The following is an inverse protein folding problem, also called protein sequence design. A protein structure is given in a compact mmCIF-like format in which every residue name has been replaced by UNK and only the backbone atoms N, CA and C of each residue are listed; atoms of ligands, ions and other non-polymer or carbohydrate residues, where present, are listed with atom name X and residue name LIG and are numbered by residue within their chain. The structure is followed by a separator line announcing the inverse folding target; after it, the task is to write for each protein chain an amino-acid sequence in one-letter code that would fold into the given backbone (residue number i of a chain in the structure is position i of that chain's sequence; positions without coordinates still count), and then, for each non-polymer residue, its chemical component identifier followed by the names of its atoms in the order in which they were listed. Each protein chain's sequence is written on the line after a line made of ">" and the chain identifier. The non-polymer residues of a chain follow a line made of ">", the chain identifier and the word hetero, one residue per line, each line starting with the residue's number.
data_IF_208852245012
#
_entry.id   IF_208852245012
#
_cell.length_a   1.000
_cell.length_b   1.000
_cell.length_c   1.000
_cell.angle_alpha   90.00
_cell.angle_beta   90.00
_cell.angle_gamma   90.00
#
_symmetry.space_group_name_H-M   'P 1'
#
loop_
_entity.id
_entity.type
_entity.pdbx_description
1 polymer ?
#
# COMPACT_ATOMS: atom_id res chain seq x y z
N UNK A 1 65.83 -60.29 47.59
CA UNK A 1 66.91 -60.06 46.77
C UNK A 1 66.15 -60.69 45.50
N UNK A 2 65.88 -60.26 44.36
CA UNK A 2 67.17 -59.30 43.43
C UNK A 2 66.48 -58.48 42.28
N UNK A 3 66.92 -56.97 42.14
CA UNK A 3 66.33 -56.35 40.84
C UNK A 3 66.78 -57.25 39.73
N UNK A 4 66.18 -56.69 38.92
CA UNK A 4 66.91 -56.95 37.44
C UNK A 4 66.16 -56.07 36.68
N UNK A 5 66.76 -54.74 36.26
CA UNK A 5 65.97 -53.76 35.32
C UNK A 5 66.91 -54.25 33.94
N UNK A 6 65.46 -54.55 32.87
CA UNK A 6 65.49 -54.24 31.52
C UNK A 6 65.05 -53.02 30.76
N UNK A 7 65.49 -52.32 29.75
CA UNK A 7 65.00 -51.15 28.80
C UNK A 7 64.10 -51.56 28.24
N UNK A 8 63.76 -50.24 27.26
CA UNK A 8 62.65 -50.12 26.41
C UNK A 8 61.96 -50.94 25.23
N UNK A 9 60.90 -50.56 24.91
CA UNK A 9 60.94 -50.07 23.36
C UNK A 9 59.22 -49.50 23.17
N UNK A 10 59.58 -48.12 22.44
CA UNK A 10 58.82 -47.55 22.30
C UNK A 10 57.45 -48.11 20.64
N UNK A 11 56.55 -47.86 20.96
CA UNK A 11 55.42 -48.24 19.72
C UNK A 11 54.55 -47.15 19.91
N UNK A 12 54.66 -45.64 19.59
CA UNK A 12 53.41 -44.53 19.12
C UNK A 12 52.67 -45.23 17.62
N UNK A 13 51.38 -45.63 17.97
CA UNK A 13 50.44 -45.95 16.80
C UNK A 13 50.09 -44.90 16.69
N UNK A 14 50.83 -43.88 15.37
CA UNK A 14 49.95 -43.24 15.09
C UNK A 14 49.15 -43.51 14.50
N UNK A 15 47.45 -43.96 14.39
CA UNK A 15 47.03 -44.06 13.67
C UNK A 15 46.49 -42.49 13.33
N UNK A 16 46.69 -42.15 11.63
CA UNK A 16 46.48 -41.20 11.25
C UNK A 16 44.50 -40.89 10.92
N UNK A 17 44.08 -40.00 11.67
CA UNK A 17 42.89 -40.05 11.40
C UNK A 17 43.02 -39.21 9.99
N UNK A 18 42.21 -39.67 9.14
CA UNK A 18 42.12 -38.71 7.89
C UNK A 18 40.98 -37.74 8.73
N UNK A 19 41.89 -36.64 8.54
CA UNK A 19 41.56 -35.53 9.16
C UNK A 19 40.18 -35.38 7.26
N UNK A 20 38.62 -35.16 7.64
CA UNK A 20 37.49 -35.00 7.02
C UNK A 20 37.98 -33.22 7.14
N UNK A 21 38.53 -33.01 5.75
CA UNK A 21 38.18 -31.77 5.00
C UNK A 21 36.88 -31.62 4.92
N UNK A 22 36.16 -31.35 6.00
CA UNK A 22 34.73 -30.84 5.78
C UNK A 22 35.15 -29.27 5.19
N UNK A 23 35.29 -29.34 3.91
CA UNK A 23 34.64 -28.21 2.86
C UNK A 23 33.50 -27.95 3.81
N UNK A 24 33.29 -27.04 4.70
CA UNK A 24 32.28 -25.77 4.71
C UNK A 24 32.17 -24.88 3.46
N UNK A 25 31.36 -25.43 2.61
CA UNK A 25 31.01 -24.55 1.20
C UNK A 25 30.02 -23.87 2.43
N UNK A 26 30.85 -22.32 2.54
CA UNK A 26 30.55 -21.40 2.86
C UNK A 26 29.63 -20.70 1.48
N UNK A 27 28.54 -21.02 0.91
CA UNK A 27 27.86 -20.19 -0.15
C UNK A 27 26.28 -21.33 -0.20
N UNK A 28 25.89 -22.07 1.04
CA UNK A 28 24.09 -22.09 0.70
C UNK A 28 23.51 -21.43 0.86
N UNK A 29 23.31 -20.54 -0.45
CA UNK A 29 22.48 -19.70 -0.61
C UNK A 29 20.89 -19.52 0.21
N UNK A 30 20.61 -19.30 1.16
CA UNK A 30 19.63 -20.15 2.11
C UNK A 30 18.42 -19.32 0.75
N UNK A 31 17.60 -20.23 0.96
CA UNK A 31 16.30 -20.36 -0.06
C UNK A 31 15.52 -19.30 0.74
N UNK A 32 15.33 -17.51 0.10
CA UNK A 32 14.56 -16.91 0.85
C UNK A 32 12.84 -16.85 0.14
N UNK A 33 11.93 -17.26 1.06
CA UNK A 33 10.66 -16.40 -0.08
C UNK A 33 10.68 -14.87 0.58
N UNK A 34 11.04 -13.98 -0.65
CA UNK A 34 10.82 -12.83 -0.43
C UNK A 34 9.18 -12.47 -0.40
N UNK A 35 8.53 -11.63 0.39
CA UNK A 35 7.13 -11.31 0.13
C UNK A 35 6.87 -9.73 -0.11
N UNK A 36 6.14 -9.12 -0.91
CA UNK A 36 5.69 -8.01 -1.09
C UNK A 36 4.61 -7.35 -1.08
N UNK A 37 3.89 -6.14 -0.73
CA UNK A 37 2.43 -5.84 -1.26
C UNK A 37 2.30 -4.97 -1.67
N UNK A 38 1.08 -4.53 -2.38
CA UNK A 38 0.74 -3.12 -2.78
C UNK A 38 -0.86 -3.34 -2.91
N UNK A 39 -1.61 -1.89 -2.95
CA UNK A 39 -3.20 -1.89 -3.19
C UNK A 39 -2.86 -1.79 -4.54
N UNK A 40 -4.57 -2.23 -4.48
CA UNK A 40 -4.94 -2.94 -6.20
C UNK A 40 -6.38 -2.24 -5.99
N UNK A 41 -6.35 -1.10 -5.62
CA UNK A 41 -7.82 -0.29 -4.84
C UNK A 41 -8.64 -0.68 -4.10
N UNK A 42 -9.86 0.07 -3.79
CA UNK A 42 -10.48 -0.19 -2.46
C UNK A 42 -10.67 -1.31 -2.04
N UNK A 43 -9.81 -1.41 -0.31
CA UNK A 43 -9.73 -2.54 -0.03
C UNK A 43 -8.76 -3.55 -0.13
N UNK A 44 -8.76 -3.13 -1.44
CA UNK A 44 -8.01 -4.10 -2.32
C UNK A 44 -6.33 -4.41 -2.40
N UNK A 45 -5.74 -5.25 -1.78
CA UNK A 45 -4.44 -5.74 -1.50
C UNK A 45 -3.78 -6.70 -3.00
N UNK A 46 -2.57 -6.87 -3.46
CA UNK A 46 -1.87 -7.83 -3.95
C UNK A 46 -0.45 -8.57 -3.04
N UNK A 47 -0.82 -9.28 -3.27
CA UNK A 47 0.80 -10.02 -2.41
C UNK A 47 1.29 -11.04 -3.57
N UNK A 48 2.98 -10.53 -3.66
CA UNK A 48 3.67 -11.31 -4.82
C UNK A 48 4.77 -11.95 -3.55
N UNK A 49 4.57 -13.44 -3.77
CA UNK A 49 6.04 -13.95 -3.18
C UNK A 49 7.00 -14.24 -4.16
N UNK A 50 8.03 -14.20 -3.84
CA UNK A 50 9.27 -14.76 -5.06
C UNK A 50 10.12 -15.46 -3.60
N UNK A 51 10.60 -16.43 -5.14
CA UNK A 51 11.72 -17.18 -4.31
C UNK A 51 13.25 -16.44 -5.30
N UNK A 52 13.89 -16.66 -4.50
CA UNK A 52 15.08 -15.84 -5.34
C UNK A 52 16.44 -16.86 -5.14
N UNK A 53 17.09 -16.91 -6.30
CA UNK A 53 18.15 -17.94 -6.50
C UNK A 53 17.97 -19.10 -6.95
N UNK A 54 16.48 -19.90 -7.44
CA UNK A 54 16.20 -20.78 -8.14
C UNK A 54 15.43 -20.36 -9.19
N UNK A 55 15.86 -21.67 -10.06
CA UNK A 55 15.66 -21.93 -11.42
C UNK A 55 14.93 -23.23 -11.77
N UNK A 56 13.87 -22.77 -12.69
CA UNK A 56 13.28 -24.35 -12.92
C UNK A 56 11.71 -24.65 -11.97
N UNK A 57 11.95 -23.56 -11.38
CA UNK A 57 10.64 -23.76 -10.01
C UNK A 57 9.37 -24.23 -10.62
N UNK A 58 8.78 -25.50 -10.47
CA UNK A 58 7.16 -25.56 -10.30
C UNK A 58 6.74 -26.37 -8.57
N UNK A 59 5.54 -25.82 -8.91
CA UNK A 59 4.90 -26.16 -7.78
C UNK A 59 3.65 -25.11 -6.83
N UNK A 60 2.91 -25.55 -5.98
CA UNK A 60 2.06 -25.21 -5.64
C UNK A 60 2.36 -23.64 -4.68
N UNK A 61 1.71 -22.56 -4.31
CA UNK A 61 1.48 -21.64 -3.63
C UNK A 61 0.48 -21.49 -2.68
N UNK A 62 0.65 -21.55 -1.20
CA UNK A 62 -0.12 -20.81 -0.45
C UNK A 62 -0.57 -19.90 -0.04
N UNK A 63 -1.03 -19.13 0.06
CA UNK A 63 -1.03 -17.47 0.63
C UNK A 63 -2.45 -18.01 1.70
N UNK A 64 -1.91 -17.62 3.15
CA UNK A 64 -3.14 -17.28 4.00
C UNK A 64 -2.97 -15.96 4.88
N UNK A 65 -4.52 -15.56 5.01
CA UNK A 65 -4.47 -14.39 5.64
C UNK A 65 -4.95 -14.02 6.53
N UNK A 66 -4.53 -13.64 7.91
CA UNK A 66 -4.68 -13.95 9.72
C UNK A 66 -5.52 -15.08 9.55
N UNK A 67 -4.57 -16.05 9.10
CA UNK A 67 -5.72 -17.28 9.54
C UNK A 67 -6.74 -17.94 8.91
N UNK A 68 -7.15 -17.41 7.92
CA UNK A 68 -9.06 -17.12 7.69
C UNK A 68 -9.03 -17.11 6.35
N UNK A 69 -8.51 -16.09 5.62
CA UNK A 69 -8.69 -16.25 4.02
C UNK A 69 -7.45 -17.13 3.10
N UNK A 70 -7.61 -18.09 2.98
CA UNK A 70 -6.51 -18.66 1.53
C UNK A 70 -7.31 -18.73 0.55
N UNK A 71 -5.98 -18.53 -0.33
CA UNK A 71 -6.27 -18.98 -1.70
C UNK A 71 -4.73 -19.87 -2.30
N UNK A 72 -5.20 -20.54 -3.14
CA UNK A 72 -4.03 -21.43 -3.54
C UNK A 72 -3.87 -21.29 -4.85
N UNK A 73 -2.42 -20.87 -5.29
CA UNK A 73 -2.34 -20.98 -7.10
C UNK A 73 -1.34 -21.91 -7.35
N UNK A 74 -1.62 -22.72 -8.21
CA UNK A 74 -0.80 -23.67 -9.11
C UNK A 74 0.01 -22.38 -10.09
N UNK A 75 1.40 -22.60 -10.15
CA UNK A 75 2.30 -21.67 -11.05
C UNK A 75 3.42 -22.57 -11.69
N UNK A 76 3.83 -22.40 -12.47
CA UNK A 76 4.98 -22.62 -12.99
C UNK A 76 5.66 -21.07 -13.12
N UNK A 77 7.17 -21.38 -12.16
CA UNK A 77 7.89 -20.15 -12.22
C UNK A 77 8.13 -19.35 -10.59
N UNK A 78 8.92 -18.72 -10.52
CA UNK A 78 9.51 -18.35 -9.37
C UNK A 78 8.46 -17.55 -8.64
N UNK A 79 7.92 -16.81 -8.92
CA UNK A 79 6.75 -15.96 -8.74
C UNK A 79 5.35 -16.02 -8.33
N UNK A 80 4.10 -15.72 -7.51
CA UNK A 80 3.04 -16.07 -7.36
C UNK A 80 2.34 -14.93 -6.71
N UNK A 81 1.02 -14.47 -6.96
CA UNK A 81 0.77 -13.49 -6.80
C UNK A 81 -1.02 -13.84 -5.77
N UNK A 82 -1.19 -13.05 -4.86
CA UNK A 82 -2.67 -13.45 -4.36
C UNK A 82 -3.54 -12.14 -4.43
N UNK A 83 -4.40 -12.09 -4.29
CA UNK A 83 -5.53 -10.83 -4.24
C UNK A 83 -5.77 -11.19 -2.51
N UNK A 84 -6.39 -10.15 -1.96
CA UNK A 84 -7.16 -10.14 -0.78
C UNK A 84 -7.96 -8.78 -0.84
N UNK A 85 -9.39 -8.80 -0.16
CA UNK A 85 -9.87 -7.47 0.67
C UNK A 85 -9.61 -7.60 2.00
N UNK A 86 -9.18 -6.34 1.96
CA UNK A 86 -9.12 -6.40 3.68
C UNK A 86 -9.55 -4.51 3.95
N UNK A 87 -10.39 -5.31 4.93
CA UNK A 87 -11.18 -3.55 5.16
C UNK A 87 -11.07 -3.12 6.24
N UNK A 88 -10.27 -3.95 7.48
CA UNK A 88 -9.77 -3.38 8.96
C UNK A 88 -8.12 -2.88 8.28
N UNK A 89 -8.02 -1.57 8.85
CA UNK A 89 -6.51 -1.13 9.33
C UNK A 89 -6.19 -1.93 10.13
N UNK A 90 -4.92 -1.85 10.20
CA UNK A 90 -3.76 -2.22 11.64
C UNK A 90 -2.42 -3.36 11.13
N UNK A 91 -2.45 -3.84 12.27
CA UNK A 91 -1.43 -5.30 12.06
C UNK A 91 -1.92 -6.49 11.23
N UNK A 92 -1.68 -6.80 10.55
CA UNK A 92 -1.99 -7.90 9.62
C UNK A 92 -0.81 -9.29 9.87
N UNK A 93 -1.40 -10.50 9.31
CA UNK A 93 -0.09 -11.41 8.76
C UNK A 93 -0.54 -12.30 8.01
N UNK A 94 0.40 -12.34 6.96
CA UNK A 94 0.40 -13.42 5.76
C UNK A 94 1.71 -14.40 5.83
N UNK A 95 0.97 -15.46 6.23
CA UNK A 95 1.11 -16.93 5.86
C UNK A 95 1.54 -17.33 4.45
N UNK A 96 2.59 -17.40 3.64
CA UNK A 96 3.27 -17.88 2.51
C UNK A 96 3.44 -19.41 2.57
N UNK A 97 2.98 -19.86 1.25
CA UNK A 97 3.99 -21.32 1.76
C UNK A 97 3.89 -21.97 -0.08
N UNK A 98 5.46 -22.03 -0.20
CA UNK A 98 5.60 -23.05 -1.45
C UNK A 98 5.68 -24.85 -0.85
N UNK A 99 5.26 -25.75 -1.99
CA UNK A 99 5.66 -26.66 -1.98
C UNK A 99 5.88 -27.25 -3.81
N UNK A 100 6.89 -27.71 -3.65
CA UNK A 100 7.39 -28.29 -5.16
C UNK A 100 8.47 -28.22 -5.44
N UNK A 101 9.40 -28.19 -6.76
CA UNK A 101 10.40 -28.45 -7.08
C UNK A 101 11.15 -27.19 -7.32
N UNK A 102 12.22 -27.43 -7.00
CA UNK A 102 13.55 -26.22 -6.83
C UNK A 102 14.46 -27.14 -7.53
N UNK A 103 15.04 -26.71 -8.91
CA UNK A 103 15.51 -27.28 -9.84
C UNK A 103 15.51 -29.05 -9.50
N UNK A 104 16.86 -29.69 -9.34
CA UNK A 104 16.88 -31.32 -8.83
C UNK A 104 16.10 -31.32 -7.40
N UNK A 105 15.53 -30.59 -6.89
CA UNK A 105 15.12 -30.93 -5.32
C UNK A 105 13.67 -30.53 -5.12
N UNK A 106 13.03 -31.33 -4.40
CA UNK A 106 12.15 -30.92 -3.95
C UNK A 106 11.74 -30.28 -2.78
N UNK A 107 10.93 -29.50 -2.47
CA UNK A 107 10.85 -28.69 -1.14
C UNK A 107 9.97 -28.19 -0.40
N UNK A 108 9.47 -27.63 0.71
CA UNK A 108 8.58 -26.86 1.09
C UNK A 108 9.30 -25.78 1.79
N UNK A 109 8.95 -24.35 1.37
CA UNK A 109 9.29 -23.54 2.43
C UNK A 109 7.77 -22.20 2.86
N UNK A 110 8.10 -22.19 3.77
CA UNK A 110 7.46 -21.53 4.60
C UNK A 110 7.81 -19.48 5.35
N UNK A 111 6.85 -18.83 4.80
CA UNK A 111 7.35 -17.23 5.25
C UNK A 111 5.95 -16.65 5.69
N UNK A 112 6.65 -16.29 7.39
CA UNK A 112 5.48 -15.27 7.64
C UNK A 112 5.67 -13.93 7.58
N UNK A 113 4.98 -13.55 7.10
CA UNK A 113 5.45 -11.90 6.67
C UNK A 113 4.08 -11.43 6.72
N UNK A 114 4.79 -9.54 8.08
CA UNK A 114 3.72 -9.20 9.13
C UNK A 114 3.90 -7.88 8.06
N UNK A 115 2.50 -6.91 8.12
CA UNK A 115 2.31 -5.73 7.34
C UNK A 115 1.41 -5.14 8.14
N UNK A 116 1.32 -4.31 8.16
CA UNK A 116 -0.14 -2.78 8.18
C UNK A 116 -0.63 -2.14 7.53
N UNK A 117 -1.42 -2.05 7.45
CA UNK A 117 -2.63 -1.48 6.76
C UNK A 117 -2.63 -0.26 7.45
N UNK A 118 -2.29 0.63 7.14
CA UNK A 118 -2.76 2.37 7.45
C UNK A 118 -4.18 2.19 7.09
N UNK A 119 -4.66 3.97 8.06
CA UNK A 119 -6.24 4.73 7.75
C UNK A 119 -5.32 5.92 7.93
N UNK A 120 -6.58 6.77 6.90
CA UNK A 120 -6.80 7.82 7.48
C UNK A 120 -7.68 8.62 8.22
N UNK A 121 -6.72 9.76 8.85
CA UNK A 121 -8.03 10.34 9.94
C UNK A 121 -7.92 11.96 9.65
N UNK A 122 -9.06 12.40 9.57
CA UNK A 122 -9.44 14.19 9.29
C UNK A 122 -10.19 14.25 10.62
N UNK A 123 -9.47 15.53 11.15
CA UNK A 123 -10.08 16.50 11.94
C UNK A 123 -10.16 17.42 11.63
N UNK A 124 -11.02 18.22 12.13
CA UNK A 124 -11.69 19.65 11.99
C UNK A 124 -11.38 20.11 13.37
N UNK A 125 -11.09 21.22 13.71
CA UNK A 125 -10.90 22.02 14.81
C UNK A 125 -11.41 22.57 14.70
N UNK A 126 -12.54 23.79 15.42
CA UNK A 126 -13.24 24.39 15.40
C UNK A 126 -12.94 25.85 15.51
N UNK A 127 -11.28 26.18 15.12
CA UNK A 127 -10.42 27.64 14.89
C UNK A 127 -9.95 28.06 13.62
N UNK A 128 -11.41 26.92 12.74
CA UNK A 128 -10.60 27.01 10.95
C UNK A 128 -9.24 25.84 10.33
N UNK A 129 -9.18 24.87 11.60
CA UNK A 129 -7.71 24.15 11.02
C UNK A 129 -8.39 22.69 10.74
N UNK A 130 -7.93 22.39 10.02
CA UNK A 130 -7.92 20.50 9.31
C UNK A 130 -6.86 20.08 9.63
N UNK A 131 -6.63 18.99 10.10
CA UNK A 131 -5.56 18.63 10.78
C UNK A 131 -5.75 16.72 9.86
N UNK A 132 -4.99 16.01 9.03
CA UNK A 132 -4.76 15.12 8.55
C UNK A 132 -3.82 14.45 9.14
N UNK A 133 -4.08 12.75 9.08
CA UNK A 133 -3.04 12.05 10.33
C UNK A 133 -2.84 10.02 9.62
N UNK A 134 -2.18 10.24 9.39
CA UNK A 134 -2.08 8.20 9.04
C UNK A 134 -1.96 7.72 10.14
N UNK A 135 -2.47 7.04 9.87
CA UNK A 135 -2.50 6.28 11.79
C UNK A 135 -1.85 4.52 11.50
N UNK A 136 -1.69 3.97 12.17
CA UNK A 136 -0.86 2.28 12.22
C UNK A 136 0.69 2.82 10.83
N UNK A 137 1.00 3.60 11.24
CA UNK A 137 2.67 3.94 10.30
C UNK A 137 3.22 4.91 11.55
N UNK A 138 4.72 5.15 11.06
CA UNK A 138 5.46 5.93 11.27
C UNK A 138 6.20 6.24 10.50
N UNK A 139 6.29 5.83 9.67
CA UNK A 139 6.93 6.16 7.77
C UNK A 139 6.08 6.20 7.25
N UNK A 140 6.39 7.58 6.45
CA UNK A 140 5.10 7.91 5.34
C UNK A 140 6.00 9.13 4.85
N UNK A 141 6.29 9.34 3.19
CA UNK A 141 6.95 10.19 2.95
C UNK A 141 6.06 10.56 1.75
N UNK A 142 5.53 11.82 1.65
CA UNK A 142 4.84 12.19 0.38
C UNK A 142 3.91 13.20 0.62
N UNK A 143 2.68 13.89 -0.06
CA UNK A 143 2.53 14.72 -0.54
C UNK A 143 0.76 14.58 -0.09
N UNK A 144 0.98 15.77 0.89
CA UNK A 144 -1.09 15.82 1.40
C UNK A 144 -1.37 17.24 0.49
N UNK A 145 -3.13 16.87 0.14
CA UNK A 145 -3.67 17.91 -0.23
C UNK A 145 -4.85 18.21 0.09
N UNK A 146 -5.02 19.43 0.69
CA UNK A 146 -6.79 19.99 1.06
C UNK A 146 -7.57 20.35 0.00
N UNK A 147 -8.40 20.04 -0.71
CA UNK A 147 -9.14 20.66 -1.66
C UNK A 147 -10.46 21.04 -0.92
N UNK A 148 -10.81 22.45 -0.66
CA UNK A 148 -12.40 22.69 -0.48
C UNK A 148 -13.47 23.50 -1.71
N UNK A 149 -14.33 22.97 -1.71
CA UNK A 149 -15.13 24.03 -3.00
C UNK A 149 -16.48 24.36 -2.09
N UNK A 150 -16.87 24.57 -2.53
CA UNK A 150 -18.96 24.84 -2.59
C UNK A 150 -19.60 23.70 -2.68
N UNK A 151 -20.80 23.41 -2.32
CA UNK A 151 -21.53 22.46 -2.47
C UNK A 151 -22.27 22.71 -3.94
N UNK A 152 -21.64 24.10 -4.78
CA UNK A 152 -21.71 23.99 -6.34
C UNK A 152 -20.90 23.05 -6.88
N UNK A 153 -19.91 22.77 -6.08
CA UNK A 153 -18.54 22.10 -6.60
C UNK A 153 -17.16 22.96 -6.61
N UNK A 154 -17.78 24.19 -6.83
CA UNK A 154 -16.41 25.62 -7.31
C UNK A 154 -15.53 25.29 -6.48
N UNK A 155 -14.37 25.22 -6.35
CA UNK A 155 -13.27 24.98 -6.12
C UNK A 155 -13.26 26.70 -5.20
N UNK A 156 -12.24 26.11 -3.71
CA UNK A 156 -12.31 27.80 -3.58
C UNK A 156 -10.95 27.96 -2.85
N UNK A 157 -10.59 26.67 -2.24
CA UNK A 157 -8.84 26.47 -1.75
C UNK A 157 -8.27 25.38 -2.08
N UNK A 158 -7.50 25.46 -2.55
CA UNK A 158 -6.27 24.41 -2.42
C UNK A 158 -5.37 24.89 -1.14
N UNK A 159 -4.86 23.48 -0.76
CA UNK A 159 -3.60 23.80 0.06
C UNK A 159 -2.42 22.86 0.12
N UNK A 160 -0.89 22.52 -0.27
CA UNK A 160 -0.52 21.23 -0.51
C UNK A 160 0.41 21.15 0.45
N UNK A 161 1.15 20.11 0.87
CA UNK A 161 2.31 19.88 1.47
C UNK A 161 3.24 20.38 0.65
N UNK A 162 4.52 20.09 1.18
CA UNK A 162 5.90 19.56 0.22
C UNK A 162 5.88 17.99 0.08
N UNK A 163 6.74 17.30 -0.90
CA UNK A 163 6.78 16.23 -1.88
C UNK A 163 6.74 14.96 -0.65
N UNK A 164 7.80 15.19 0.04
CA UNK A 164 8.34 14.08 1.11
C UNK A 164 8.06 15.05 2.67
N UNK A 165 6.67 14.88 2.92
CA UNK A 165 6.01 15.25 4.02
C UNK A 165 5.50 13.67 4.75
N UNK A 166 5.94 14.38 5.98
CA UNK A 166 5.77 12.82 6.74
C UNK A 166 4.04 12.64 7.39
N UNK A 167 3.85 11.63 8.10
CA UNK A 167 2.33 10.87 7.94
C UNK A 167 1.57 12.58 9.06
N UNK A 168 1.50 12.90 8.88
CA UNK A 168 0.66 14.17 9.85
C UNK A 168 0.74 15.46 8.42
N UNK A 169 -0.46 16.14 8.90
CA UNK A 169 -0.49 17.34 7.94
C UNK A 169 -1.64 18.31 8.51
N UNK A 170 -1.16 19.33 8.87
CA UNK A 170 -2.42 20.09 9.18
C UNK A 170 -2.40 21.63 8.72
N UNK A 171 -3.40 22.55 8.32
CA UNK A 171 -3.29 23.51 7.81
C UNK A 171 -4.64 24.28 8.41
N UNK A 172 -4.29 26.10 8.24
CA UNK A 172 -5.68 26.56 8.69
C UNK A 172 -6.48 26.90 7.52
N UNK A 173 -7.53 26.95 7.53
CA UNK A 173 -8.25 27.03 5.81
C UNK A 173 -8.16 28.83 6.02
N UNK A 174 -8.73 29.60 4.75
CA UNK A 174 -9.17 30.84 4.41
C UNK A 174 -10.57 31.21 5.11
N UNK A 175 -10.33 32.67 5.08
CA UNK A 175 -11.83 32.80 5.86
C UNK A 175 -13.19 32.27 4.92
N UNK A 176 -13.91 32.01 5.07
CA UNK A 176 -15.01 31.10 4.52
C UNK A 176 -16.28 31.77 5.07
N UNK A 177 -16.97 32.23 4.11
CA UNK A 177 -18.28 32.79 4.45
C UNK A 177 -19.22 31.64 4.94
N UNK A 178 -20.25 32.22 5.70
CA UNK A 178 -21.12 31.05 5.90
C UNK A 178 -21.64 30.20 5.08
N UNK A 179 -21.89 28.68 5.31
CA UNK A 179 -22.33 28.07 3.63
C UNK A 179 -21.88 26.74 4.34
N UNK A 180 -21.98 25.88 3.33
CA UNK A 180 -21.55 24.33 3.29
C UNK A 180 -20.82 24.35 2.05
N UNK A 181 -19.92 23.49 2.80
CA UNK A 181 -18.84 22.99 1.66
C UNK A 181 -18.17 21.36 1.70
N UNK A 182 -17.69 21.42 0.80
CA UNK A 182 -16.77 19.56 0.28
C UNK A 182 -15.57 19.83 0.68
N UNK A 183 -14.89 19.37 1.81
CA UNK A 183 -13.68 19.26 1.70
C UNK A 183 -13.18 17.79 1.40
N UNK A 184 -12.23 18.19 0.38
CA UNK A 184 -11.06 16.57 0.03
C UNK A 184 -9.71 16.29 0.49
N UNK A 185 -9.87 15.39 1.46
CA UNK A 185 -8.21 15.19 1.38
C UNK A 185 -7.85 13.72 1.01
N UNK A 186 -6.50 14.68 0.41
CA UNK A 186 -5.27 13.61 0.08
C UNK A 186 -4.50 12.90 0.32
N UNK A 187 -3.90 12.19 0.18
CA UNK A 187 -2.25 11.49 0.87
C UNK A 187 -2.14 10.87 -0.68
N UNK A 188 -0.61 11.80 -0.96
CA UNK A 188 0.02 10.37 -2.17
C UNK A 188 1.45 10.07 -1.81
N UNK A 189 2.08 9.13 -1.65
CA UNK A 189 3.32 9.11 -1.50
C UNK A 189 3.79 7.26 -1.06
N UNK A 190 4.76 7.20 -0.46
CA UNK A 190 5.03 6.02 0.31
C UNK A 190 3.97 5.70 1.86
N UNK A 191 4.26 4.68 2.50
CA UNK A 191 3.74 4.53 3.46
C UNK A 191 4.62 3.10 3.77
N UNK A 192 5.30 3.24 5.15
CA UNK A 192 5.80 1.46 4.80
C UNK A 192 6.72 1.16 4.27
N UNK A 193 7.10 1.77 3.67
CA UNK A 193 8.21 1.67 1.57
C UNK A 193 6.75 0.93 0.67
N UNK A 194 5.83 1.70 0.92
CA UNK A 194 4.32 0.89 -0.14
C UNK A 194 3.86 2.22 -0.67
N UNK A 195 4.52 2.17 -1.92
CA UNK A 195 3.39 2.68 -3.01
C UNK A 195 1.89 3.23 -2.47
N UNK A 196 1.27 4.53 -1.93
CA UNK A 196 0.08 3.67 -1.64
C UNK A 196 -0.80 5.74 -1.90
N UNK A 197 -1.76 5.36 -2.13
CA UNK A 197 -3.03 6.35 -2.08
C UNK A 197 -3.95 6.72 -0.90
N UNK A 198 -4.69 7.64 -0.36
CA UNK A 198 -5.54 7.86 0.67
C UNK A 198 -6.38 9.21 -0.12
N UNK A 199 -7.83 8.85 -0.27
CA UNK A 199 -8.65 9.39 -0.48
C UNK A 199 -9.79 9.74 0.66
N UNK A 200 -9.96 10.78 1.44
CA UNK A 200 -11.19 10.76 2.28
C UNK A 200 -11.89 12.73 2.20
N UNK A 201 -13.26 12.62 1.74
CA UNK A 201 -14.06 13.58 1.75
C UNK A 201 -14.75 13.63 3.05
N UNK A 202 -15.29 14.79 3.11
CA UNK A 202 -16.27 15.86 4.51
C UNK A 202 -16.81 16.59 3.95
N UNK A 203 -18.12 16.97 4.42
CA UNK A 203 -18.59 17.93 4.22
C UNK A 203 -18.60 18.56 5.39
N UNK A 204 -18.77 19.86 5.08
CA UNK A 204 -18.08 20.68 6.40
C UNK A 204 -19.52 22.16 6.67
N UNK A 205 -19.82 22.41 7.45
CA UNK A 205 -20.73 23.82 7.77
C UNK A 205 -20.22 25.00 8.44
N UNK A 206 -20.09 26.20 7.64
CA UNK A 206 -19.48 27.31 8.86
C UNK A 206 -21.04 27.81 8.98
N UNK A 207 -20.56 28.56 10.41
CA UNK A 207 -21.95 29.37 10.85
C UNK A 207 -21.60 30.65 10.10
N UNK A 208 -22.90 31.44 10.69
CA UNK A 208 -23.04 33.29 11.01
C UNK A 208 -21.28 33.81 11.77
N UNK A 209 -21.17 33.09 12.76
CA UNK A 209 -19.92 33.71 13.60
C UNK A 209 -18.51 33.03 12.50
N UNK A 210 -18.44 32.05 11.33
CA UNK A 210 -17.48 31.69 11.08
C UNK A 210 -16.70 30.31 11.78
N UNK A 211 -17.34 29.63 12.58
CA UNK A 211 -17.04 28.58 13.14
C UNK A 211 -17.24 27.71 12.79
N UNK A 212 -15.95 26.23 12.04
CA UNK A 212 -16.09 25.51 11.07
C UNK A 212 -16.67 23.93 11.61
N UNK A 213 -17.47 23.27 11.51
CA UNK A 213 -17.88 22.04 11.80
C UNK A 213 -18.25 20.93 11.17
N UNK A 214 -18.27 19.71 11.40
CA UNK A 214 -18.69 18.99 10.27
C UNK A 214 -20.39 18.95 10.03
N UNK A 215 -21.26 18.93 8.93
CA UNK A 215 -22.47 18.91 8.69
C UNK A 215 -23.30 18.11 9.52
N UNK A 216 -24.91 18.30 9.54
CA UNK A 216 -25.59 17.36 10.44
C UNK A 216 -25.65 16.01 9.78
N UNK A 217 -25.18 15.23 10.18
CA UNK A 217 -25.46 13.78 9.82
C UNK A 217 -24.11 13.31 9.33
N UNK A 218 -23.16 13.90 8.76
CA UNK A 218 -21.61 13.41 8.82
C UNK A 218 -20.80 13.04 10.16
N UNK A 219 -20.85 12.12 10.08
CA UNK A 219 -19.69 11.63 11.01
C UNK A 219 -18.32 11.35 10.37
N UNK A 220 -17.77 11.50 11.28
CA UNK A 220 -15.99 12.34 10.61
C UNK A 220 -15.28 10.79 10.36
N UNK A 221 -16.07 9.34 10.94
CA UNK A 221 -15.54 7.69 10.91
C UNK A 221 -15.72 7.34 9.25
N UNK A 222 -16.60 8.21 8.17
CA UNK A 222 -16.24 7.30 6.98
C UNK A 222 -14.97 6.96 6.46
N UNK A 223 -15.16 5.81 6.33
CA UNK A 223 -13.44 5.04 5.72
C UNK A 223 -12.67 6.15 4.61
N UNK A 224 -11.67 6.47 4.60
CA UNK A 224 -10.78 6.59 3.84
C UNK A 224 -10.31 6.30 2.66
N UNK A 225 -10.77 5.51 1.43
CA UNK A 225 -10.73 5.03 0.32
C UNK A 225 -9.26 4.76 -0.28
N UNK A 226 -8.16 3.65 0.65
CA UNK A 226 -7.22 3.42 -0.12
C UNK A 226 -6.98 2.63 -1.71
N UNK A 227 -6.14 3.79 -2.19
CA UNK A 227 -6.44 3.63 -3.67
C UNK A 227 -4.87 3.47 -4.22
N UNK A 228 -4.54 3.35 -5.56
CA UNK A 228 -3.43 3.02 -6.26
C UNK A 228 -3.07 4.65 -6.48
N UNK A 229 -1.80 4.98 -6.14
CA UNK A 229 -1.39 6.89 -6.20
C UNK A 229 -2.11 7.53 -7.08
N UNK A 230 -1.74 7.03 -8.68
CA UNK A 230 -2.27 8.08 -9.82
C UNK A 230 -3.29 7.93 -10.23
N UNK A 231 -4.33 7.11 -9.53
CA UNK A 231 -6.07 7.89 -9.63
C UNK A 231 -5.86 8.73 -8.13
N UNK A 232 -5.39 9.17 -7.30
CA UNK A 232 -4.76 10.66 -6.38
C UNK A 232 -4.43 11.58 -6.87
N UNK A 233 -3.36 10.90 -8.03
CA UNK A 233 -2.96 12.48 -9.27
C UNK A 233 -3.99 13.01 -9.50
N UNK A 234 -4.82 11.95 -10.27
CA UNK A 234 -5.76 12.31 -11.70
C UNK A 234 -6.92 13.24 -10.77
N UNK A 235 -7.21 12.65 -9.87
CA UNK A 235 -8.21 13.85 -9.19
C UNK A 235 -8.00 14.85 -8.44
N UNK A 236 -6.63 14.98 -8.12
CA UNK A 236 -5.88 16.90 -7.75
C UNK A 236 -5.67 17.24 -8.91
N UNK A 237 -5.38 16.88 -10.18
CA UNK A 237 -4.82 17.38 -11.15
C UNK A 237 -5.73 18.05 -11.99
N UNK A 238 -7.09 17.03 -12.06
CA UNK A 238 -8.52 17.66 -12.75
C UNK A 238 -9.17 18.79 -11.56
N UNK A 239 -8.91 18.94 -10.71
CA UNK A 239 -9.96 19.85 -9.69
C UNK A 239 -8.72 21.28 -10.12
N UNK A 240 -7.78 20.88 -9.97
CA UNK A 240 -6.79 22.27 -10.21
C UNK A 240 -6.81 22.76 -11.81
N UNK A 241 -7.36 22.43 -12.67
CA UNK A 241 -7.72 22.45 -14.29
C UNK A 241 -9.23 23.10 -14.19
N UNK A 242 -9.92 23.63 -12.95
CA UNK A 242 -11.21 24.14 -13.28
C UNK A 242 -12.26 22.93 -13.18
N UNK A 243 -12.03 21.74 -12.59
CA UNK A 243 -12.71 20.64 -12.70
C UNK A 243 -13.79 21.01 -11.23
N UNK A 244 -14.94 20.95 -11.03
CA UNK A 244 -15.98 20.46 -10.11
C UNK A 244 -15.22 19.86 -9.20
N UNK A 245 -15.07 19.82 -7.30
CA UNK A 245 -14.99 19.06 -6.63
C UNK A 245 -15.91 17.46 -7.02
N UNK A 246 -15.94 16.98 -6.57
CA UNK A 246 -16.51 15.43 -6.67
C UNK A 246 -17.30 15.27 -5.31
N UNK A 247 -18.70 15.52 -5.89
CA UNK A 247 -20.02 15.36 -4.88
C UNK A 247 -19.88 13.97 -4.17
N UNK A 248 -19.38 13.94 -2.98
CA UNK A 248 -19.11 12.72 -2.44
C UNK A 248 -20.09 11.99 -1.16
N UNK A 249 -21.26 13.41 -1.29
CA UNK A 249 -22.04 12.95 -0.13
C UNK A 249 -23.32 12.02 0.06
N UNK A 250 -22.57 10.70 0.02
CA UNK A 250 -23.63 9.44 -0.02
C UNK A 250 -22.97 8.41 0.82
N UNK A 251 -23.45 7.89 1.70
CA UNK A 251 -23.24 6.95 2.62
C UNK A 251 -22.76 5.62 2.12
N UNK A 252 -22.18 5.64 0.90
CA UNK A 252 -21.72 4.94 -0.16
C UNK A 252 -20.84 5.67 -0.77
N UNK A 253 -19.73 5.77 -0.53
CA UNK A 253 -18.75 7.02 -1.45
C UNK A 253 -18.61 6.03 -2.88
N UNK A 254 -18.95 4.93 -2.85
CA UNK A 254 -18.71 4.17 -4.18
C UNK A 254 -19.58 4.32 -5.26
N UNK A 255 -20.72 4.70 -4.92
CA UNK A 255 -21.87 4.88 -6.49
C UNK A 255 -20.79 6.59 -6.70
N UNK A 256 -20.73 6.85 -6.00
CA UNK A 256 -20.43 8.78 -6.76
C UNK A 256 -19.27 8.94 -7.16
N UNK A 257 -18.09 7.67 -6.66
CA UNK A 257 -17.09 7.68 -7.47
C UNK A 257 -17.24 7.29 -9.08
N UNK A 258 -18.26 6.31 -9.52
CA UNK A 258 -18.67 6.27 -10.74
C UNK A 258 -19.05 7.37 -11.71
N UNK A 259 -19.74 8.01 -10.89
CA UNK A 259 -20.35 9.32 -11.51
C UNK A 259 -18.87 10.16 -12.07
N UNK A 260 -18.29 10.04 -11.07
CA UNK A 260 -16.88 11.39 -11.84
C UNK A 260 -16.56 10.23 -12.72
N UNK A 261 -16.25 8.79 -12.86
CA UNK A 261 -16.03 7.93 -14.09
C UNK A 261 -16.58 8.32 -15.07
N UNK A 262 -17.61 8.36 -14.71
CA UNK A 262 -18.90 8.10 -16.55
C UNK A 262 -18.44 9.67 -17.09
N UNK A 263 -18.36 10.79 -15.96
CA UNK A 263 -18.65 12.02 -16.73
C UNK A 263 -16.88 12.13 -17.44
N UNK A 264 -15.94 11.65 -16.76
CA UNK A 264 -14.61 11.63 -17.30
C UNK A 264 -14.60 10.86 -18.87
N UNK A 265 -15.08 9.61 -19.03
CA UNK A 265 -15.13 8.94 -19.88
C UNK A 265 -15.91 10.06 -21.14
N UNK A 266 -16.94 10.53 -20.54
CA UNK A 266 -18.08 11.42 -21.84
C UNK A 266 -17.05 12.46 -22.21
N UNK A 267 -16.17 13.06 -21.44
CA UNK A 267 -15.02 14.57 -22.17
C UNK A 267 -14.08 13.87 -23.10
N UNK A 268 -13.83 12.03 -23.21
CA UNK A 268 -12.76 11.95 -23.68
C UNK A 268 -13.41 10.98 -25.27
N UNK A 269 -14.67 11.16 -25.38
CA UNK A 269 -15.48 10.99 -26.55
C UNK A 269 -15.79 12.20 -27.39
N UNK A 270 -16.07 13.18 -26.82
CA UNK A 270 -15.82 14.26 -27.07
C UNK A 270 -15.20 15.35 -27.86
N UNK A 271 -13.52 14.86 -27.23
CA UNK A 271 -12.47 15.05 -28.05
C UNK A 271 -12.28 14.22 -29.64
N UNK A 272 -13.15 13.69 -30.18
CA UNK A 272 -12.64 13.59 -32.09
C UNK A 272 -12.16 14.87 -32.65
N UNK A 273 -10.71 14.59 -33.34
CA UNK A 273 -10.40 15.39 -33.64
C UNK A 273 -11.22 15.26 -34.91
N UNK A 274 -11.57 16.61 -35.13
CA UNK A 274 -12.30 16.59 -36.62
C UNK A 274 -11.26 16.54 -37.97
N UNK A 275 -11.86 15.20 -38.25
CA UNK A 275 -10.86 15.00 -39.73
C UNK A 275 -10.45 15.71 -40.57
N UNK A 276 -9.90 16.25 -40.81
CA UNK A 276 -9.38 16.68 -42.22
C UNK A 276 -10.19 16.55 -43.85
N UNK A 277 -11.21 17.33 -44.10
CA UNK A 277 -11.33 16.60 -45.78
C UNK A 277 -10.07 17.15 -46.35
N UNK A 278 -9.27 16.06 -46.89
CA UNK A 278 -9.10 15.87 -47.73
C UNK A 278 -9.50 16.17 -49.54
N UNK A 279 -9.45 17.46 -49.66
CA UNK A 279 -10.34 17.20 -51.35
C UNK A 279 -9.15 17.29 -51.83
N UNK A 280 -9.37 16.01 -52.80
CA UNK A 280 -8.21 16.09 -54.02
C UNK A 280 -9.10 17.02 -55.15
N UNK A 281 -7.55 17.40 -56.02
CA UNK A 281 -7.51 17.95 -57.20
C UNK A 281 -6.82 17.04 -57.96
#
# INVERSE_FOLDING_TARGET
>A
MKRWHFFLLSFFLLFGIPSAVTATSDDVAEHVVKVSHRPDGEGKWVFTATLEGEENVRGDWSFVLDGHDSTTVEYEGEQAQAKFSIDSPGKHQLNVSFEGSLGDRTGRLNKEYIFEVPALSVKIDGSKAVSANLLYTEQAEGKWTFALGTNSGELVEIRESAQDHGPRFSKKLADLQPGTYHLLVTYQGKVNGVETGFQKSQTLHVDEQGKLTLAPGETGDSPAVITAPEKVAQVIENSKQGGKLPKTATSHPAQALIGLFLLLGGWMLLKRPNGKQTTVS
#
